data_IF_838613227831
#
_entry.id   IF_838613227831
#
_cell.length_a   1.000
_cell.length_b   1.000
_cell.length_c   1.000
_cell.angle_alpha   90.00
_cell.angle_beta   90.00
_cell.angle_gamma   90.00
#
_symmetry.space_group_name_H-M   'P 1'
#
loop_
_entity.id
_entity.type
_entity.pdbx_description
1 polymer ?
#
# COMPACT_ATOMS: atom_id res chain seq x y z
N UNK A 1 6.26 -38.98 -26.95
CA UNK A 1 5.87 -37.84 -25.53
C UNK A 1 4.14 -37.91 -25.80
N UNK A 2 3.59 -38.23 -24.57
CA UNK A 2 2.10 -38.70 -24.80
C UNK A 2 1.46 -37.69 -24.05
N UNK A 3 0.04 -37.41 -24.31
CA UNK A 3 -0.55 -36.57 -23.97
C UNK A 3 -0.88 -36.47 -22.25
N UNK A 4 -0.59 -37.29 -21.39
CA UNK A 4 -0.49 -37.61 -20.08
C UNK A 4 0.20 -36.57 -19.20
N UNK A 5 2.12 -36.71 -20.38
CA UNK A 5 3.38 -36.51 -19.94
C UNK A 5 2.93 -34.45 -20.04
N UNK A 6 2.09 -34.36 -20.95
CA UNK A 6 2.03 -32.70 -21.03
C UNK A 6 0.74 -31.72 -19.58
N UNK A 7 0.43 -32.94 -19.27
CA UNK A 7 -0.44 -32.69 -18.32
C UNK A 7 -0.12 -32.50 -17.20
N UNK A 8 0.89 -33.90 -16.82
CA UNK A 8 1.63 -33.58 -15.57
C UNK A 8 2.49 -32.46 -15.40
N UNK A 9 2.91 -31.51 -16.64
CA UNK A 9 3.75 -30.65 -16.73
C UNK A 9 3.19 -29.21 -16.31
N UNK A 10 1.81 -29.20 -16.33
CA UNK A 10 0.74 -27.78 -16.12
C UNK A 10 0.32 -27.74 -14.88
N UNK A 11 -0.02 -29.03 -14.16
CA UNK A 11 -0.25 -28.95 -12.44
C UNK A 11 1.26 -28.31 -11.95
N UNK A 12 2.00 -28.87 -12.17
CA UNK A 12 3.24 -28.16 -11.03
C UNK A 12 3.53 -26.46 -11.53
N UNK A 13 2.95 -25.66 -12.68
CA UNK A 13 2.88 -23.99 -12.73
C UNK A 13 1.81 -23.43 -12.14
N UNK A 14 0.96 -23.88 -11.74
CA UNK A 14 -0.31 -23.45 -11.13
C UNK A 14 -0.21 -23.72 -9.59
N UNK A 15 1.12 -24.15 -9.34
CA UNK A 15 1.31 -24.55 -7.18
C UNK A 15 1.87 -23.65 -7.38
N UNK A 16 2.86 -22.69 -8.10
CA UNK A 16 3.75 -21.64 -8.26
C UNK A 16 3.65 -19.90 -8.28
N UNK A 17 2.12 -19.68 -8.50
CA UNK A 17 1.84 -18.69 -8.98
C UNK A 17 0.71 -17.95 -7.40
N UNK A 18 1.55 -18.33 -6.14
CA UNK A 18 1.22 -17.31 -5.29
C UNK A 18 2.49 -16.52 -4.43
N UNK A 19 3.59 -16.29 -4.42
CA UNK A 19 4.68 -15.70 -3.71
C UNK A 19 3.74 -14.92 -3.02
N UNK A 20 4.47 -15.04 -1.59
CA UNK A 20 4.02 -13.57 -0.92
C UNK A 20 5.61 -13.72 0.35
N UNK A 21 6.44 -13.61 -0.56
CA UNK A 21 7.61 -13.06 -0.33
C UNK A 21 7.76 -12.08 0.64
N UNK A 22 8.26 -11.79 1.37
CA UNK A 22 8.46 -10.99 2.79
C UNK A 22 9.76 -10.42 1.96
N UNK A 23 9.69 -10.08 1.16
CA UNK A 23 10.58 -8.87 0.55
C UNK A 23 10.24 -7.76 -0.34
N UNK A 24 10.30 -6.44 0.43
CA UNK A 24 10.69 -5.21 -0.30
C UNK A 24 10.50 -5.05 -1.86
N UNK A 25 9.80 -4.68 -2.31
CA UNK A 25 9.09 -4.56 -4.00
C UNK A 25 8.50 -3.37 -4.07
N UNK A 26 9.03 -2.55 -5.35
CA UNK A 26 8.03 -0.92 -5.40
C UNK A 26 7.27 -1.86 -6.49
N UNK A 27 6.01 -1.94 -5.51
CA UNK A 27 5.12 -2.29 -6.81
C UNK A 27 4.03 -1.19 -6.84
N UNK A 28 4.08 -0.54 -8.08
CA UNK A 28 3.25 0.33 -8.64
C UNK A 28 2.01 0.77 -8.16
N UNK A 29 1.68 2.25 -8.01
CA UNK A 29 1.19 3.01 -7.43
C UNK A 29 -0.23 2.93 -7.61
N UNK A 30 -1.12 2.22 -6.97
CA UNK A 30 -2.43 2.03 -7.69
C UNK A 30 -3.90 2.85 -6.48
N UNK A 31 -2.74 2.68 -5.30
CA UNK A 31 -3.54 3.66 -4.41
C UNK A 31 -2.34 4.47 -3.34
N UNK A 32 -2.43 5.69 -3.73
CA UNK A 32 -1.76 6.97 -3.57
C UNK A 32 -1.51 6.70 -2.05
N UNK A 33 0.01 6.79 -1.58
CA UNK A 33 0.52 6.38 -0.72
C UNK A 33 0.45 7.99 0.19
N UNK A 34 -0.70 7.76 1.85
CA UNK A 34 -1.02 8.44 2.52
C UNK A 34 0.31 8.69 3.46
N UNK A 35 -0.14 10.19 4.17
CA UNK A 35 1.13 10.15 5.42
C UNK A 35 0.25 10.57 6.51
N UNK A 36 0.16 10.20 7.69
CA UNK A 36 -0.31 10.19 8.56
C UNK A 36 0.58 10.18 10.04
N UNK A 37 -0.11 10.90 11.27
CA UNK A 37 0.67 10.75 12.35
C UNK A 37 0.07 10.37 13.45
N UNK A 38 0.80 9.57 14.35
CA UNK A 38 -0.30 8.71 15.09
C UNK A 38 -1.53 9.72 16.07
N UNK A 39 -1.04 10.28 16.45
CA UNK A 39 -1.67 11.86 16.87
C UNK A 39 -2.72 12.43 15.79
N UNK A 40 -4.27 12.45 15.76
CA UNK A 40 -5.33 12.99 14.97
C UNK A 40 -5.83 11.98 14.42
N UNK A 41 -6.96 12.51 13.71
CA UNK A 41 -8.12 11.96 12.87
C UNK A 41 -7.84 11.92 11.41
N UNK A 42 -6.65 12.60 11.14
CA UNK A 42 -6.56 13.01 9.48
C UNK A 42 -5.49 12.28 8.52
N UNK A 43 -5.35 12.03 7.15
CA UNK A 43 -4.25 11.87 6.47
C UNK A 43 -3.89 12.44 5.69
N UNK A 44 -3.15 13.05 5.19
CA UNK A 44 -2.03 13.43 3.74
C UNK A 44 -1.98 12.85 3.13
N UNK A 45 -2.30 13.61 1.52
CA UNK A 45 -1.87 12.66 0.46
C UNK A 45 -0.57 13.40 -0.03
N UNK A 46 0.05 14.16 0.45
CA UNK A 46 1.31 14.53 0.66
C UNK A 46 1.60 14.65 1.46
N UNK A 47 3.45 14.59 1.38
CA UNK A 47 4.24 14.44 2.63
C UNK A 47 4.74 16.05 2.16
N UNK A 48 4.34 17.01 1.54
CA UNK A 48 4.99 18.16 1.59
C UNK A 48 3.44 18.97 2.10
N UNK A 49 2.64 18.56 2.88
CA UNK A 49 1.37 19.31 3.62
C UNK A 49 2.31 20.48 4.60
N UNK A 50 2.23 21.66 5.16
CA UNK A 50 2.53 22.19 5.73
C UNK A 50 2.38 21.61 7.70
N UNK A 51 1.66 21.08 7.62
CA UNK A 51 0.73 20.31 8.53
C UNK A 51 1.94 19.29 9.43
N UNK A 52 2.24 18.74 8.13
CA UNK A 52 2.99 17.37 8.28
C UNK A 52 4.30 17.08 7.97
N UNK A 53 5.03 18.15 6.85
CA UNK A 53 6.39 18.43 6.76
C UNK A 53 7.29 19.44 7.71
N UNK A 54 6.39 19.64 9.09
CA UNK A 54 7.23 20.15 10.10
C UNK A 54 7.40 18.33 11.47
N UNK A 55 6.77 17.77 11.02
CA UNK A 55 6.75 16.43 11.86
C UNK A 55 7.83 15.67 11.63
N UNK A 56 8.27 14.54 12.48
CA UNK A 56 9.61 13.72 12.31
C UNK A 56 8.81 12.24 12.38
N UNK A 57 7.73 12.13 13.10
CA UNK A 57 6.50 10.99 13.49
C UNK A 57 5.49 10.51 12.25
N UNK A 58 6.14 10.64 11.27
CA UNK A 58 4.93 10.70 10.10
C UNK A 58 5.15 8.89 9.66
N UNK A 59 4.25 8.58 9.47
CA UNK A 59 3.81 6.92 9.37
C UNK A 59 2.95 7.27 7.54
N UNK A 60 3.40 6.38 6.79
CA UNK A 60 3.49 6.49 5.34
C UNK A 60 2.84 4.70 5.03
N UNK A 61 1.68 5.01 4.45
CA UNK A 61 1.09 3.84 3.82
C UNK A 61 -0.25 3.98 3.34
N UNK A 62 -1.41 3.10 2.92
CA UNK A 62 -2.56 3.51 2.40
C UNK A 62 -3.32 3.68 2.93
N UNK A 63 -4.22 4.86 2.05
CA UNK A 63 -5.69 4.91 3.08
C UNK A 63 -6.27 4.02 3.93
N UNK A 64 -6.42 2.82 3.68
CA UNK A 64 -6.98 1.53 4.39
C UNK A 64 -5.88 1.37 6.07
N UNK A 65 -4.92 1.94 5.88
CA UNK A 65 -3.67 1.59 7.17
C UNK A 65 -4.28 2.69 8.04
N UNK A 66 -4.17 3.72 7.16
CA UNK A 66 -4.20 4.99 7.90
C UNK A 66 -6.16 4.76 8.72
N UNK A 67 -6.89 4.01 7.98
CA UNK A 67 -8.21 4.06 8.51
C UNK A 67 -8.15 3.11 9.43
N UNK A 68 -7.12 2.32 9.84
CA UNK A 68 -7.08 1.21 10.85
C UNK A 68 -6.19 1.90 11.60
N UNK A 69 -5.72 2.64 11.92
CA UNK A 69 -4.78 3.84 12.21
C UNK A 69 -5.76 4.62 12.94
N UNK A 70 -7.21 4.71 12.76
CA UNK A 70 -8.31 5.61 13.31
C UNK A 70 -7.94 6.85 12.41
N UNK A 71 -7.48 7.19 11.36
CA UNK A 71 -7.68 8.01 10.57
C UNK A 71 -8.82 8.24 9.68
N UNK A 72 -9.74 9.06 9.98
CA UNK A 72 -11.65 9.12 9.42
C UNK A 72 -11.38 10.22 8.20
N UNK A 73 -10.38 11.05 8.37
CA UNK A 73 -10.40 12.23 6.88
C UNK A 73 -9.66 12.62 6.34
N UNK A 74 -9.25 12.84 4.81
CA UNK A 74 -8.14 13.27 4.55
C UNK A 74 -7.90 15.23 4.94
N UNK A 75 -6.86 15.48 4.74
CA UNK A 75 -7.01 17.03 5.15
C UNK A 75 -6.94 17.53 4.49
N UNK A 76 -7.76 18.58 4.78
CA UNK A 76 -8.31 19.70 3.55
C UNK A 76 -7.43 20.49 2.71
N UNK A 77 -6.41 20.91 3.56
CA UNK A 77 -5.61 21.29 2.54
C UNK A 77 -4.53 20.61 1.34
N UNK A 78 -4.59 19.43 1.93
CA UNK A 78 -4.26 18.78 0.59
C UNK A 78 -5.33 18.37 -0.27
N UNK A 79 -6.89 18.20 -0.28
CA UNK A 79 -7.79 18.37 -1.11
C UNK A 79 -7.61 19.58 -2.08
N UNK A 80 -7.30 20.94 -1.58
CA UNK A 80 -7.42 22.20 -2.08
C UNK A 80 -6.63 22.53 -3.24
N UNK A 81 -5.94 21.56 -3.47
CA UNK A 81 -4.82 21.88 -4.48
C UNK A 81 -5.44 22.08 -6.18
#
# INVERSE_FOLDING_TARGET
MSAAELEALKNELAAKENTSDDEKEEAIPQDGTVFWLDGGKVYHIRSTCYHIAKKTDVRTGTVTEATAAGKERACSACLSD
#
